data_IF_385678423496
#
_entry.id   IF_385678423496
#
_cell.length_a   1.000
_cell.length_b   1.000
_cell.length_c   1.000
_cell.angle_alpha   90.00
_cell.angle_beta   90.00
_cell.angle_gamma   90.00
#
_symmetry.space_group_name_H-M   'P 1'
#
loop_
_entity.id
_entity.type
_entity.pdbx_description
1 polymer ?
#
# COMPACT_ATOMS: atom_id res chain seq x y z
N UNK A 1 -7.22 -69.80 18.97
CA UNK A 1 -5.34 -70.25 17.62
C UNK A 1 -6.90 -70.14 15.90
N UNK A 2 -6.30 -69.12 15.16
CA UNK A 2 -6.44 -69.31 13.87
C UNK A 2 -6.65 -67.92 13.42
N UNK A 3 -6.47 -66.76 12.78
CA UNK A 3 -4.87 -67.35 11.34
C UNK A 3 -4.84 -66.22 10.97
N UNK A 4 -3.71 -65.61 10.66
CA UNK A 4 -2.60 -64.63 10.81
C UNK A 4 -3.00 -63.92 9.34
N UNK A 5 -3.02 -62.31 8.83
CA UNK A 5 -2.66 -61.65 7.75
C UNK A 5 -4.37 -61.09 7.16
N UNK A 6 -4.18 -59.79 6.53
CA UNK A 6 -3.40 -59.11 5.68
C UNK A 6 -3.73 -57.48 5.87
N UNK A 7 -2.58 -56.80 5.76
CA UNK A 7 -2.58 -55.41 4.86
C UNK A 7 -3.72 -54.54 4.58
N UNK A 8 -3.72 -53.12 4.83
CA UNK A 8 -2.24 -52.47 4.92
C UNK A 8 -2.93 -50.99 5.65
N UNK A 9 -1.77 -50.83 6.15
CA UNK A 9 -1.83 -49.44 6.84
C UNK A 9 -1.14 -47.98 5.75
N UNK A 10 -1.89 -48.02 4.90
CA UNK A 10 -1.62 -46.36 4.25
C UNK A 10 -2.24 -45.27 5.02
N UNK A 11 -1.36 -44.91 6.33
CA UNK A 11 -1.08 -43.64 7.06
C UNK A 11 -1.06 -42.33 5.61
N UNK A 12 -2.06 -42.19 4.93
CA UNK A 12 -1.71 -41.10 4.33
C UNK A 12 -1.91 -39.47 4.95
N UNK A 13 -0.08 -39.46 5.55
CA UNK A 13 0.00 -38.43 5.87
C UNK A 13 -0.13 -37.17 4.75
N UNK A 14 -1.17 -36.43 4.51
CA UNK A 14 -1.51 -35.56 3.98
C UNK A 14 -0.44 -34.27 4.54
N UNK A 15 0.66 -34.31 4.17
CA UNK A 15 1.38 -33.08 3.94
C UNK A 15 0.80 -31.62 3.63
N UNK A 16 -0.38 -31.63 4.37
CA UNK A 16 -0.61 -29.79 3.96
C UNK A 16 0.63 -29.27 4.14
N UNK A 17 1.31 -28.98 2.97
CA UNK A 17 1.79 -27.67 3.05
C UNK A 17 0.99 -26.46 2.85
N UNK A 18 0.92 -25.71 4.28
CA UNK A 18 0.81 -24.06 4.69
C UNK A 18 1.97 -23.86 3.60
N UNK A 19 1.03 -23.45 2.64
CA UNK A 19 2.08 -22.47 1.07
C UNK A 19 1.12 -21.17 2.02
N UNK A 20 1.75 -20.64 2.93
CA UNK A 20 1.31 -19.38 3.37
C UNK A 20 1.29 -18.50 1.88
N UNK A 21 0.41 -18.53 1.30
CA UNK A 21 -0.09 -17.38 0.29
C UNK A 21 0.32 -15.50 1.06
N UNK A 22 1.50 -15.41 1.14
CA UNK A 22 1.81 -14.00 1.75
C UNK A 22 0.81 -13.58 1.16
N UNK A 23 -0.13 -13.29 1.54
CA UNK A 23 -1.42 -12.63 1.22
C UNK A 23 -1.18 -10.78 1.57
N UNK A 24 -1.97 -9.89 0.24
CA UNK A 24 -1.62 -8.64 0.38
C UNK A 24 -2.87 -8.45 1.56
N UNK A 25 -3.37 -9.33 2.34
CA UNK A 25 -3.68 -9.27 4.13
C UNK A 25 -3.15 -8.33 5.27
N UNK A 26 -1.61 -8.16 4.54
CA UNK A 26 -1.33 -7.25 5.61
C UNK A 26 -0.88 -5.90 5.44
N UNK A 27 -1.81 -5.01 3.95
CA UNK A 27 -1.67 -4.30 3.89
C UNK A 27 -3.48 -3.22 4.00
N UNK A 28 -3.18 -2.29 4.75
CA UNK A 28 -5.08 -1.90 5.35
C UNK A 28 -4.81 -0.58 4.07
N UNK A 29 -6.24 0.20 3.96
CA UNK A 29 -6.05 0.82 3.49
C UNK A 29 -6.12 1.79 4.36
N UNK A 30 -5.40 2.75 4.90
CA UNK A 30 -5.49 3.93 5.76
C UNK A 30 -5.56 5.72 5.49
N UNK A 31 -5.42 5.82 4.18
CA UNK A 31 -6.09 6.88 2.88
C UNK A 31 -6.04 6.44 2.28
N UNK A 32 -7.24 7.91 1.40
CA UNK A 32 -7.83 8.01 -0.02
C UNK A 32 -7.10 9.46 -0.42
N UNK A 33 -7.27 9.83 -1.79
CA UNK A 33 -7.12 11.25 -2.48
C UNK A 33 -7.81 10.79 -3.72
N UNK A 34 -8.44 11.45 -4.53
CA UNK A 34 -8.48 11.91 -5.73
C UNK A 34 -7.84 13.44 -6.09
N UNK A 35 -6.57 13.11 -6.72
CA UNK A 35 -5.68 13.80 -7.36
C UNK A 35 -6.35 14.32 -8.74
N UNK A 36 -5.79 16.07 -8.60
CA UNK A 36 -6.49 16.87 -9.64
C UNK A 36 -5.41 17.27 -10.25
N UNK A 37 -5.76 17.50 -11.68
CA UNK A 37 -4.38 18.01 -12.50
C UNK A 37 -4.37 19.47 -12.27
N UNK A 38 -5.23 20.10 -10.96
CA UNK A 38 -4.69 21.50 -10.89
C UNK A 38 -4.08 21.75 -9.20
N UNK A 39 -3.78 20.61 -8.72
CA UNK A 39 -2.80 20.83 -7.59
C UNK A 39 -1.81 19.85 -8.14
N UNK A 40 -0.25 20.81 -7.21
CA UNK A 40 0.64 19.70 -7.28
C UNK A 40 0.91 19.40 -6.31
N UNK A 41 0.67 19.39 -5.14
CA UNK A 41 0.60 19.03 -4.00
C UNK A 41 -0.49 19.05 -3.29
N UNK A 42 -0.89 17.37 -2.67
CA UNK A 42 -1.72 17.47 -1.54
C UNK A 42 -1.78 16.97 -0.09
N UNK A 43 -2.55 16.88 0.77
CA UNK A 43 -1.98 16.40 2.45
C UNK A 43 -2.97 15.57 2.66
N UNK A 44 -2.76 14.46 2.83
CA UNK A 44 -4.00 13.64 3.27
C UNK A 44 -3.48 13.13 5.03
N UNK A 45 -4.71 12.50 5.60
CA UNK A 45 -4.39 12.07 7.15
C UNK A 45 -5.10 10.79 7.03
N UNK A 46 -4.73 10.04 7.85
CA UNK A 46 -5.19 8.72 8.25
C UNK A 46 -6.48 8.70 8.47
N UNK A 47 -7.00 7.75 7.84
CA UNK A 47 -8.98 7.59 8.18
C UNK A 47 -9.15 7.16 9.81
N UNK A 48 -9.93 7.45 9.84
CA UNK A 48 -10.03 7.83 11.95
C UNK A 48 -9.83 6.38 12.49
N UNK A 49 -10.26 5.15 12.15
CA UNK A 49 -9.59 3.51 12.80
C UNK A 49 -8.25 3.48 12.91
N UNK A 50 -7.15 3.99 11.96
CA UNK A 50 -5.58 4.62 11.86
C UNK A 50 -5.30 5.61 12.29
N UNK A 51 -6.05 6.92 12.64
CA UNK A 51 -5.38 7.94 13.09
C UNK A 51 -4.75 7.72 14.38
N UNK A 52 -4.44 6.85 15.10
CA UNK A 52 -3.73 6.29 16.27
C UNK A 52 -2.77 4.60 16.29
N UNK A 53 -2.80 4.35 15.15
CA UNK A 53 -2.52 3.26 14.57
C UNK A 53 -1.08 3.37 13.98
N UNK A 54 -0.44 2.16 14.35
CA UNK A 54 1.26 2.20 13.59
C UNK A 54 1.54 1.31 12.90
N UNK A 55 2.56 1.80 11.74
CA UNK A 55 2.86 1.38 10.52
C UNK A 55 4.21 1.57 10.45
N UNK A 56 5.07 0.11 9.65
CA UNK A 56 5.87 0.16 9.42
C UNK A 56 6.74 0.74 8.04
N UNK A 57 5.52 0.35 7.24
CA UNK A 57 5.68 0.82 5.67
C UNK A 57 4.13 1.21 5.35
N UNK A 58 4.33 2.13 4.01
CA UNK A 58 3.53 2.69 3.67
C UNK A 58 3.49 2.10 2.07
N UNK A 59 2.88 2.58 0.84
CA UNK A 59 2.77 2.27 -0.32
C UNK A 59 1.71 2.83 -0.92
N UNK A 60 1.55 3.56 -2.62
CA UNK A 60 0.51 4.57 -2.64
C UNK A 60 0.28 3.09 -4.27
N UNK A 61 -1.26 3.04 -3.89
CA UNK A 61 -1.67 2.42 -5.13
C UNK A 61 -2.31 3.14 -5.76
N UNK A 62 -2.46 3.28 -7.24
CA UNK A 62 -3.27 4.11 -8.37
C UNK A 62 -4.45 3.08 -8.95
N UNK A 63 -5.83 3.48 -7.66
CA UNK A 63 -7.11 2.69 -8.41
C UNK A 63 -8.01 3.58 -9.49
N UNK A 64 -7.12 4.72 -9.94
CA UNK A 64 -8.23 4.87 -11.25
C UNK A 64 -7.17 6.24 -11.88
N UNK A 65 -7.05 5.95 -13.52
CA UNK A 65 -6.27 7.12 -13.79
C UNK A 65 -5.06 6.75 -13.75
N UNK A 66 -4.17 8.05 -14.33
CA UNK A 66 -2.36 8.01 -14.27
C UNK A 66 -2.32 9.39 -13.27
N UNK A 67 -1.07 8.97 -12.94
CA UNK A 67 -0.54 9.86 -11.69
C UNK A 67 1.25 9.46 -11.82
N UNK A 68 2.00 10.88 -12.12
CA UNK A 68 3.50 10.54 -11.76
C UNK A 68 3.57 11.30 -10.35
N UNK A 69 3.96 10.64 -9.41
CA UNK A 69 4.45 10.13 -8.29
C UNK A 69 5.60 10.95 -8.22
N UNK A 70 6.08 12.35 -8.00
CA UNK A 70 7.32 13.12 -7.92
C UNK A 70 8.10 12.30 -6.32
N UNK A 71 7.26 12.86 -5.76
CA UNK A 71 7.65 12.71 -4.35
C UNK A 71 6.89 12.63 -3.23
N UNK A 72 7.28 11.99 -1.76
CA UNK A 72 6.13 11.67 -0.89
C UNK A 72 7.11 12.28 0.22
N UNK A 73 6.23 13.02 1.38
CA UNK A 73 6.89 13.23 2.44
C UNK A 73 5.60 12.98 3.55
N UNK A 74 6.31 12.04 4.31
CA UNK A 74 5.69 11.66 5.76
C UNK A 74 6.05 12.66 6.77
N UNK A 75 5.18 12.88 7.97
CA UNK A 75 5.00 13.38 8.75
C UNK A 75 4.49 12.82 10.59
N UNK A 76 5.24 12.53 10.93
CA UNK A 76 4.98 12.05 11.99
C UNK A 76 4.30 12.46 13.36
N UNK A 77 3.55 11.99 13.95
CA UNK A 77 3.23 12.45 15.27
C UNK A 77 4.34 13.26 16.04
N UNK A 78 5.61 12.81 16.32
CA UNK A 78 6.68 13.12 17.11
C UNK A 78 7.86 14.34 16.55
N UNK A 79 6.96 14.94 15.15
CA UNK A 79 7.84 15.55 14.38
C UNK A 79 8.58 15.06 13.40
N UNK A 80 8.96 13.76 13.56
CA UNK A 80 9.80 13.32 12.65
C UNK A 80 9.68 13.33 11.54
N UNK A 81 10.08 13.64 10.23
CA UNK A 81 9.89 13.77 8.90
C UNK A 81 10.77 12.47 7.66
N UNK A 82 10.17 12.16 6.91
CA UNK A 82 11.12 11.86 5.51
C UNK A 82 10.24 11.97 4.35
N UNK A 83 10.89 11.88 3.62
CA UNK A 83 10.89 12.34 2.00
C UNK A 83 11.17 11.24 0.67
N UNK A 84 10.61 11.06 0.32
CA UNK A 84 10.65 9.90 -0.20
C UNK A 84 10.45 10.22 -2.11
N UNK A 85 11.44 10.19 -2.73
CA UNK A 85 11.60 10.62 -3.65
C UNK A 85 11.46 9.35 -5.05
N UNK A 86 11.28 9.69 -6.37
CA UNK A 86 11.20 8.97 -7.53
C UNK A 86 10.80 7.70 -7.42
N UNK A 87 9.16 8.15 -6.90
CA UNK A 87 8.06 6.99 -7.30
C UNK A 87 7.85 6.67 -8.82
N UNK A 88 7.76 7.77 -9.37
CA UNK A 88 7.05 7.23 -10.98
C UNK A 88 5.55 7.41 -11.38
N UNK A 89 5.43 6.81 -12.27
CA UNK A 89 4.74 6.79 -13.33
C UNK A 89 3.38 5.69 -13.09
N UNK A 90 2.43 6.01 -11.81
CA UNK A 90 1.18 4.53 -11.55
C UNK A 90 0.00 5.12 -12.43
N UNK A 91 -0.25 3.81 -13.14
CA UNK A 91 -1.68 4.01 -13.84
C UNK A 91 -2.33 3.17 -12.64
N UNK A 92 -3.90 3.03 -13.35
CA UNK A 92 -5.03 1.86 -12.23
C UNK A 92 -4.16 0.45 -12.24
N UNK A 93 -3.98 -0.07 -11.02
CA UNK A 93 -3.79 -1.08 -10.59
C UNK A 93 -2.21 -1.11 -10.12
N UNK A 94 -1.72 -0.34 -10.75
CA UNK A 94 0.18 -0.37 -10.06
C UNK A 94 0.22 0.29 -8.77
N UNK A 95 1.24 -0.31 -8.49
CA UNK A 95 1.61 0.41 -6.76
C UNK A 95 3.13 0.80 -7.03
N UNK A 96 3.18 2.04 -5.92
CA UNK A 96 4.49 2.50 -5.71
C UNK A 96 5.73 1.39 -5.00
N UNK A 97 6.87 1.35 -4.85
CA UNK A 97 7.58 0.48 -3.72
C UNK A 97 6.89 0.62 -2.48
N UNK A 98 7.38 -0.06 -1.61
CA UNK A 98 6.95 0.21 -0.06
C UNK A 98 8.15 1.13 0.43
N UNK A 99 7.45 2.02 1.07
CA UNK A 99 8.40 3.09 1.54
C UNK A 99 8.25 2.98 3.57
N UNK A 100 9.94 2.59 3.90
CA UNK A 100 9.95 2.30 5.18
C UNK A 100 9.66 3.73 5.83
N UNK A 101 9.03 4.00 7.21
CA UNK A 101 8.39 5.25 7.84
C UNK A 101 9.59 5.38 9.28
N UNK A 102 9.65 6.30 9.19
CA UNK A 102 10.30 6.68 9.93
C UNK A 102 9.93 6.16 11.50
N UNK A 103 9.79 4.94 12.20
CA UNK A 103 9.04 4.35 12.99
C UNK A 103 9.87 4.18 15.06
N UNK A 104 11.01 5.07 15.00
CA UNK A 104 11.73 5.66 16.37
C UNK A 104 10.63 5.79 17.49
N UNK A 105 11.16 5.31 18.26
CA UNK A 105 10.35 5.62 19.59
C UNK A 105 8.93 5.82 19.58
N UNK A 106 8.19 4.69 19.30
CA UNK A 106 6.91 4.19 18.93
C UNK A 106 5.91 5.01 18.11
N UNK A 107 6.02 6.07 17.11
CA UNK A 107 6.43 7.20 16.32
C UNK A 107 4.48 6.69 15.66
N UNK A 108 3.85 7.77 15.36
CA UNK A 108 2.45 7.35 14.69
C UNK A 108 2.77 8.03 13.66
N UNK A 109 2.14 7.62 12.25
CA UNK A 109 1.36 8.63 11.10
C UNK A 109 0.70 10.01 11.85
N UNK A 110 0.84 10.88 11.54
CA UNK A 110 0.34 12.36 11.14
C UNK A 110 -0.39 12.40 10.72
N UNK A 111 -0.13 12.57 9.05
CA UNK A 111 -0.05 13.13 7.81
C UNK A 111 0.71 12.91 6.77
N UNK A 112 0.69 12.68 5.49
CA UNK A 112 1.13 12.38 4.23
C UNK A 112 1.19 13.45 3.04
N UNK A 113 1.97 13.99 2.83
CA UNK A 113 1.76 15.12 1.35
C UNK A 113 2.37 14.37 0.63
N UNK A 114 1.81 14.34 -0.53
CA UNK A 114 1.90 13.44 -1.91
C UNK A 114 1.91 14.77 -2.83
N UNK A 115 3.00 14.94 -4.00
CA UNK A 115 3.60 15.92 -4.47
C UNK A 115 3.89 14.52 -5.86
N UNK A 116 2.78 15.50 -6.80
CA UNK A 116 2.86 14.84 -8.21
C UNK A 116 2.52 15.91 -9.34
N UNK A 117 2.83 15.52 -10.51
CA UNK A 117 2.46 15.78 -11.22
C UNK A 117 1.43 15.19 -12.10
N UNK A 118 0.75 15.72 -12.65
CA UNK A 118 -0.46 15.20 -13.63
C UNK A 118 0.51 14.73 -14.75
N UNK A 119 0.45 13.73 -15.10
CA UNK A 119 0.64 13.61 -16.47
C UNK A 119 -0.75 13.77 -17.58
N UNK A 120 -1.35 14.56 -17.14
CA UNK A 120 -2.08 14.84 -18.22
C UNK A 120 -2.00 15.67 -19.51
N UNK A 121 -0.79 15.06 -19.84
CA UNK A 121 -0.18 15.70 -21.17
C UNK A 121 -1.46 15.65 -21.87
N UNK A 122 -1.62 16.23 -22.77
CA UNK A 122 -2.47 16.89 -23.56
C UNK A 122 -2.93 15.68 -24.81
N UNK A 123 -1.91 14.90 -25.04
CA UNK A 123 -2.10 13.55 -26.08
C UNK A 123 -2.81 12.66 -25.22
N UNK A 124 -2.93 12.51 -23.53
CA UNK A 124 -3.84 11.51 -22.86
C UNK A 124 -5.58 11.94 -22.75
N UNK A 125 -5.67 13.36 -22.98
CA UNK A 125 -6.90 13.97 -23.38
C UNK A 125 -7.66 13.22 -24.34
N UNK A 126 -6.78 13.59 -25.48
CA UNK A 126 -7.14 12.77 -26.92
C UNK A 126 -7.45 11.67 -26.97
N UNK A 127 -7.12 10.46 -25.93
CA UNK A 127 -7.10 9.31 -26.13
C UNK A 127 -8.69 9.01 -24.71
N UNK A 128 -9.27 9.81 -24.73
CA UNK A 128 -10.68 9.54 -23.50
C UNK A 128 -10.08 9.44 -21.97
N UNK A 129 -8.54 9.05 -21.69
CA UNK A 129 -8.07 8.95 -20.23
C UNK A 129 -8.16 9.96 -19.58
N UNK A 130 -9.65 9.74 -18.30
CA UNK A 130 -9.62 10.97 -17.38
C UNK A 130 -9.02 11.84 -16.56
N UNK A 131 -9.42 12.60 -16.20
CA UNK A 131 -8.84 14.34 -15.91
C UNK A 131 -8.26 14.21 -14.14
N UNK A 132 -8.67 13.19 -13.79
CA UNK A 132 -8.14 13.02 -12.25
C UNK A 132 -7.64 11.37 -12.26
N UNK A 133 -7.00 11.67 -11.30
CA UNK A 133 -6.56 9.97 -11.04
C UNK A 133 -6.96 9.58 -9.37
N UNK A 134 -7.19 7.97 -9.21
CA UNK A 134 -7.46 8.43 -7.62
C UNK A 134 -6.36 7.44 -6.82
N UNK A 135 -5.95 7.41 -5.70
CA UNK A 135 -5.01 6.79 -5.14
C UNK A 135 -5.55 6.41 -3.76
N UNK A 136 -4.71 5.26 -3.21
CA UNK A 136 -4.82 4.73 -2.15
C UNK A 136 -3.55 4.85 -1.38
N UNK A 137 -3.72 5.54 0.02
CA UNK A 137 -2.77 5.32 0.88
C UNK A 137 -2.60 3.72 1.48
N UNK A 138 -1.65 2.49 1.65
CA UNK A 138 -1.86 1.73 2.35
C UNK A 138 -1.03 1.36 3.23
N UNK A 139 -1.05 0.80 4.35
CA UNK A 139 -0.29 1.06 5.51
C UNK A 139 -0.19 -0.61 6.06
N UNK A 140 1.14 -0.74 6.07
CA UNK A 140 1.55 -2.08 6.90
C UNK A 140 1.75 -2.11 8.19
N UNK A 141 0.91 -2.77 9.31
CA UNK A 141 1.08 -1.85 10.53
C UNK A 141 2.31 -2.75 11.25
N UNK A 142 2.54 -2.49 12.45
CA UNK A 142 3.83 -2.48 13.29
C UNK A 142 2.75 -3.97 13.66
N UNK A 143 3.53 -5.73 13.82
CA UNK A 143 3.23 -6.18 14.89
C UNK A 143 3.32 -6.11 15.92
N UNK A 144 2.25 -6.03 17.20
CA UNK A 144 2.76 -6.00 18.51
C UNK A 144 3.54 -6.65 19.21
#
# INVERSE_FOLDING_TARGET
>A
MKLFNTIALCLLAAVASFQSVAGDNDWDKIADKTVSFKSETDTVNPLSPFANARFSHIKIKCTQGTVDLKSIKVIMKDGQEKTFDSLGVLTKGMSSRSLSLPTKDNAKLDKIELNYESVGSTALQFAGVTKKAKVEILGKKIDE
#
